data_IF_866071608417
#
_entry.id   IF_866071608417
#
_cell.length_a   1.000
_cell.length_b   1.000
_cell.length_c   1.000
_cell.angle_alpha   90.00
_cell.angle_beta   90.00
_cell.angle_gamma   90.00
#
_symmetry.space_group_name_H-M   'P 1'
#
loop_
_entity.id
_entity.type
_entity.pdbx_description
1 polymer ?
#
# COMPACT_ATOMS: atom_id res chain seq x y z
N UNK A 1 -58.66 30.85 45.34
CA UNK A 1 -58.62 30.80 43.81
C UNK A 1 -57.28 30.98 42.97
N UNK A 2 -57.04 30.03 42.31
CA UNK A 2 -55.68 29.42 42.22
C UNK A 2 -54.53 29.80 41.63
N UNK A 3 -53.41 29.63 42.09
CA UNK A 3 -52.17 30.06 41.29
C UNK A 3 -52.20 29.33 40.22
N UNK A 4 -51.80 29.66 39.06
CA UNK A 4 -50.67 29.27 38.02
C UNK A 4 -49.90 28.82 38.14
N UNK A 5 -49.12 27.43 38.30
CA UNK A 5 -48.35 26.69 38.48
C UNK A 5 -47.33 26.80 36.92
N UNK A 6 -46.22 27.42 36.90
CA UNK A 6 -45.73 27.05 35.58
C UNK A 6 -45.28 25.84 35.24
N UNK A 7 -45.70 24.47 34.92
CA UNK A 7 -45.11 23.41 34.38
C UNK A 7 -43.95 23.55 33.21
N UNK A 8 -42.85 23.11 33.52
CA UNK A 8 -41.84 23.20 32.25
C UNK A 8 -42.38 21.70 31.45
N UNK A 9 -42.48 22.09 30.63
CA UNK A 9 -43.00 21.24 29.00
C UNK A 9 -41.32 21.34 28.53
N UNK A 10 -40.51 20.30 28.78
CA UNK A 10 -39.45 20.22 28.07
C UNK A 10 -39.49 18.78 26.78
N UNK A 11 -39.08 19.28 25.55
CA UNK A 11 -39.54 18.89 24.37
C UNK A 11 -39.17 17.18 24.41
N UNK A 12 -40.00 16.56 24.41
CA UNK A 12 -40.07 15.16 23.66
C UNK A 12 -39.12 14.87 22.47
N UNK A 13 -38.38 16.09 21.77
CA UNK A 13 -37.97 15.94 20.36
C UNK A 13 -35.95 15.54 20.92
N UNK A 14 -35.49 16.10 22.56
CA UNK A 14 -34.38 15.45 22.36
C UNK A 14 -34.12 13.62 22.36
N UNK A 15 -34.95 13.21 23.27
CA UNK A 15 -34.95 12.12 23.63
C UNK A 15 -35.32 11.14 22.30
N UNK A 16 -35.95 11.34 20.98
CA UNK A 16 -36.11 10.70 19.55
C UNK A 16 -34.59 11.15 18.72
N UNK A 17 -33.82 12.51 18.67
CA UNK A 17 -32.33 12.33 18.34
C UNK A 17 -31.42 11.77 19.19
N UNK A 18 -31.33 11.16 20.10
CA UNK A 18 -30.21 10.43 21.43
C UNK A 18 -30.49 8.92 21.08
N UNK A 19 -31.72 9.00 20.86
CA UNK A 19 -31.76 7.27 20.35
C UNK A 19 -31.98 7.05 18.89
N UNK A 20 -32.08 7.97 18.03
CA UNK A 20 -31.27 7.80 16.76
C UNK A 20 -30.08 7.71 16.57
N UNK A 21 -28.96 8.74 17.19
CA UNK A 21 -27.93 8.01 17.48
C UNK A 21 -27.45 7.14 17.84
N UNK A 22 -27.78 6.73 19.02
CA UNK A 22 -27.26 5.40 19.28
C UNK A 22 -28.04 4.33 18.75
N UNK A 23 -28.90 4.17 17.87
CA UNK A 23 -29.27 3.40 16.86
C UNK A 23 -28.49 3.42 15.28
N UNK A 24 -27.51 4.42 15.38
CA UNK A 24 -26.60 5.27 14.28
C UNK A 24 -25.47 4.83 14.52
N UNK A 25 -25.07 4.38 15.78
CA UNK A 25 -24.25 4.36 16.36
C UNK A 25 -23.52 2.58 16.69
N UNK A 26 -24.43 2.02 16.84
CA UNK A 26 -25.49 1.00 17.19
C UNK A 26 -24.94 -0.19 15.44
N UNK A 27 -25.63 0.86 14.68
CA UNK A 27 -25.79 0.13 13.43
C UNK A 27 -23.98 0.60 12.74
N UNK A 28 -23.05 1.57 13.12
CA UNK A 28 -21.46 1.76 12.80
C UNK A 28 -20.76 1.01 13.50
N UNK A 29 -21.17 0.25 14.70
CA UNK A 29 -20.43 -0.02 15.41
C UNK A 29 -20.69 -1.93 14.95
N UNK A 30 -21.98 -2.15 14.68
CA UNK A 30 -22.67 -3.26 13.34
C UNK A 30 -22.07 -3.37 11.52
N UNK A 31 -21.40 -2.35 11.05
CA UNK A 31 -21.06 -1.86 9.96
C UNK A 31 -19.39 -2.20 10.14
N UNK A 32 -18.70 -1.95 11.30
CA UNK A 32 -17.74 -1.96 11.54
C UNK A 32 -17.42 -3.43 11.99
N UNK A 33 -18.01 -3.78 12.57
CA UNK A 33 -17.94 -5.51 12.76
C UNK A 33 -18.27 -6.19 11.41
N UNK A 34 -18.60 -5.84 10.54
CA UNK A 34 -19.15 -5.97 9.26
C UNK A 34 -17.45 -6.69 8.81
N UNK A 35 -17.42 -8.15 8.81
CA UNK A 35 -16.39 -8.64 8.41
C UNK A 35 -15.56 -7.90 7.39
N UNK A 36 -14.34 -7.40 7.63
CA UNK A 36 -13.44 -7.38 6.23
C UNK A 36 -13.27 -8.77 6.65
N UNK A 37 -13.70 -9.40 5.60
CA UNK A 37 -13.06 -11.47 5.39
C UNK A 37 -11.67 -10.75 5.30
N UNK A 38 -10.84 -11.32 5.77
CA UNK A 38 -9.84 -11.63 5.71
C UNK A 38 -9.91 -12.91 5.06
N UNK A 39 -10.15 -12.73 3.71
CA UNK A 39 -8.98 -13.51 3.03
C UNK A 39 -8.18 -14.21 3.56
N UNK A 40 -8.03 -15.49 3.28
CA UNK A 40 -6.73 -16.49 3.71
C UNK A 40 -5.79 -15.66 2.90
N UNK A 41 -4.82 -14.89 3.63
CA UNK A 41 -4.13 -14.26 2.40
C UNK A 41 -2.70 -15.15 2.36
N UNK A 42 -1.76 -15.19 1.25
CA UNK A 42 -1.40 -16.56 0.65
C UNK A 42 -0.53 -16.85 1.97
N UNK A 43 -0.77 -18.23 2.22
CA UNK A 43 -0.62 -18.81 3.85
C UNK A 43 1.39 -18.59 3.98
N UNK A 44 1.30 -18.03 4.92
CA UNK A 44 3.38 -17.55 5.69
C UNK A 44 3.88 -19.20 5.23
N UNK A 45 4.55 -19.12 4.24
CA UNK A 45 5.47 -19.97 3.53
C UNK A 45 6.78 -20.40 4.68
N UNK A 46 7.06 -21.89 4.72
CA UNK A 46 8.67 -21.67 5.08
C UNK A 46 9.45 -21.41 4.20
N UNK A 47 10.90 -20.77 4.80
CA UNK A 47 11.47 -20.50 3.84
C UNK A 47 12.14 -21.81 3.31
N UNK A 48 12.05 -21.69 1.95
CA UNK A 48 12.29 -22.69 0.85
C UNK A 48 13.82 -23.42 1.18
N UNK A 49 14.53 -24.68 0.95
CA UNK A 49 15.44 -25.47 0.80
C UNK A 49 16.57 -23.80 -0.19
N UNK A 50 17.87 -24.40 0.66
CA UNK A 50 18.69 -23.26 -0.10
C UNK A 50 19.19 -23.48 -1.57
N UNK A 51 18.51 -22.39 -2.20
CA UNK A 51 18.55 -22.10 -3.48
C UNK A 51 20.45 -21.80 -4.32
N UNK A 52 20.52 -21.39 -2.97
CA UNK A 52 22.31 -21.11 -2.45
C UNK A 52 23.69 -21.78 -2.96
N UNK A 53 22.55 -23.07 -3.40
CA UNK A 53 23.71 -24.86 -3.38
C UNK A 53 24.56 -24.00 -3.88
N UNK A 54 24.79 -23.49 -4.94
CA UNK A 54 25.97 -23.41 -6.15
C UNK A 54 25.81 -22.22 -5.95
N UNK A 55 25.56 -20.74 -5.38
CA UNK A 55 25.82 -19.55 -5.64
C UNK A 55 26.55 -19.04 -4.72
N UNK A 56 26.96 -17.79 -4.35
CA UNK A 56 27.73 -16.91 -3.44
C UNK A 56 27.75 -17.47 -2.01
N UNK A 57 29.06 -17.38 -1.32
CA UNK A 57 28.99 -18.31 -0.19
C UNK A 57 28.09 -17.56 0.76
N UNK A 58 28.76 -15.73 0.63
CA UNK A 58 27.35 -14.91 1.60
C UNK A 58 26.58 -15.43 1.61
N UNK A 59 25.53 -15.54 0.56
CA UNK A 59 23.99 -15.34 0.44
C UNK A 59 23.69 -16.76 0.89
N UNK A 60 24.63 -17.47 0.50
CA UNK A 60 24.44 -19.27 0.89
C UNK A 60 24.17 -18.84 2.56
N UNK A 61 25.42 -18.98 3.21
CA UNK A 61 25.52 -18.61 4.57
C UNK A 61 24.43 -18.01 5.41
N UNK A 62 24.44 -16.56 4.63
CA UNK A 62 23.15 -15.82 5.39
C UNK A 62 21.79 -15.92 4.98
N UNK A 63 21.59 -17.26 4.19
CA UNK A 63 19.91 -17.39 3.41
C UNK A 63 20.25 -19.12 5.11
N UNK A 64 20.94 -19.48 5.20
CA UNK A 64 21.21 -20.81 6.04
C UNK A 64 21.01 -20.63 7.30
N UNK A 65 21.47 -19.52 7.89
CA UNK A 65 21.06 -18.79 9.44
C UNK A 65 19.87 -18.42 9.57
N UNK A 66 19.46 -17.62 8.38
CA UNK A 66 17.75 -17.70 8.36
C UNK A 66 16.96 -18.84 8.54
N UNK A 67 17.02 -19.82 7.37
CA UNK A 67 16.88 -21.59 8.01
C UNK A 67 16.76 -22.18 9.32
N UNK A 68 18.06 -21.53 9.63
CA UNK A 68 18.36 -22.38 11.38
C UNK A 68 17.61 -21.38 12.21
N UNK A 69 17.90 -20.55 11.78
CA UNK A 69 16.89 -19.74 13.10
C UNK A 69 15.30 -19.63 13.39
N UNK A 70 14.58 -19.85 11.74
CA UNK A 70 13.24 -20.47 12.17
C UNK A 70 13.06 -22.10 12.15
N UNK A 71 13.77 -22.84 11.94
CA UNK A 71 13.65 -23.84 12.87
C UNK A 71 14.23 -24.48 14.35
N UNK A 72 14.50 -23.15 14.82
CA UNK A 72 14.73 -23.33 16.21
C UNK A 72 13.49 -22.08 16.75
N UNK A 73 12.85 -21.51 15.87
CA UNK A 73 12.14 -20.10 16.47
C UNK A 73 11.27 -21.60 17.21
N UNK A 74 10.15 -22.65 16.99
CA UNK A 74 9.90 -23.83 17.52
C UNK A 74 8.49 -22.96 17.34
N UNK A 75 7.56 -22.77 17.85
CA UNK A 75 6.43 -22.03 18.26
C UNK A 75 6.07 -20.45 18.61
N UNK A 76 7.02 -19.68 18.40
CA UNK A 76 7.19 -18.13 18.58
C UNK A 76 6.65 -17.78 17.30
N UNK A 77 5.78 -17.57 16.31
CA UNK A 77 5.14 -16.94 15.25
C UNK A 77 6.55 -15.55 14.79
N UNK A 78 6.53 -14.51 16.33
CA UNK A 78 7.34 -13.21 15.74
C UNK A 78 9.08 -13.77 15.17
N UNK A 79 9.53 -14.66 15.94
CA UNK A 79 10.81 -15.24 15.96
C UNK A 79 10.57 -15.75 13.97
N UNK A 80 9.50 -16.95 14.08
CA UNK A 80 8.89 -17.34 12.80
C UNK A 80 9.18 -16.54 11.45
N UNK A 81 8.31 -15.48 11.60
CA UNK A 81 8.26 -14.10 10.90
C UNK A 81 9.94 -13.45 10.58
N UNK A 82 10.61 -13.25 11.62
CA UNK A 82 11.75 -12.29 11.52
C UNK A 82 12.59 -12.90 10.49
N UNK A 83 12.91 -14.28 10.82
CA UNK A 83 13.58 -15.54 9.96
C UNK A 83 12.90 -15.60 8.75
N UNK A 84 11.83 -15.84 8.44
CA UNK A 84 11.17 -15.45 6.98
C UNK A 84 11.37 -14.44 6.13
N UNK A 85 11.13 -13.06 6.92
CA UNK A 85 11.23 -12.27 6.59
C UNK A 85 12.94 -11.74 5.91
N UNK A 86 13.88 -11.59 6.61
CA UNK A 86 15.12 -11.98 6.18
C UNK A 86 15.44 -12.93 4.97
N UNK A 87 15.18 -14.40 5.47
CA UNK A 87 15.19 -14.97 4.06
C UNK A 87 14.54 -14.42 3.01
N UNK A 88 12.82 -14.00 2.92
CA UNK A 88 12.50 -14.04 1.23
C UNK A 88 13.32 -12.45 1.31
N UNK A 89 13.69 -12.07 2.00
CA UNK A 89 14.08 -10.55 1.40
C UNK A 89 15.60 -11.09 0.70
N UNK A 90 16.55 -12.04 1.22
CA UNK A 90 17.65 -12.69 0.66
C UNK A 90 17.32 -12.78 -1.08
N UNK A 91 15.83 -13.39 -0.91
CA UNK A 91 15.78 -13.71 -2.83
C UNK A 91 15.19 -12.67 -3.16
N UNK A 92 14.72 -11.88 -2.90
CA UNK A 92 13.40 -11.02 -3.43
C UNK A 92 14.26 -9.33 -3.48
N UNK A 93 16.03 -9.76 -3.45
CA UNK A 93 16.81 -8.53 -3.80
C UNK A 93 16.75 -7.70 -4.74
N UNK A 94 16.46 -6.57 -5.15
CA UNK A 94 16.45 -5.85 -6.09
C UNK A 94 17.70 -6.29 -7.17
N UNK A 95 19.06 -5.88 -6.38
CA UNK A 95 19.94 -6.60 -7.24
C UNK A 95 20.90 -6.84 -6.04
N UNK A 96 22.30 -7.58 -6.72
CA UNK A 96 23.86 -8.55 -6.64
C UNK A 96 24.13 -7.83 -4.79
N UNK A 97 24.17 -6.26 -5.25
CA UNK A 97 24.73 -5.55 -4.32
C UNK A 97 23.87 -4.92 -3.18
N UNK A 98 22.27 -5.32 -3.14
CA UNK A 98 21.46 -4.98 -1.98
C UNK A 98 21.65 -6.53 -1.42
N UNK A 99 21.51 -7.45 -2.08
CA UNK A 99 21.77 -9.11 -2.02
C UNK A 99 23.07 -9.20 -0.69
N UNK A 100 24.21 -8.50 -0.97
CA UNK A 100 25.03 -8.67 -0.58
C UNK A 100 25.59 -8.08 0.35
N UNK A 101 24.59 -6.78 0.96
CA UNK A 101 24.67 -5.93 1.78
C UNK A 101 23.89 -6.19 3.35
N UNK A 102 22.65 -6.94 2.68
CA UNK A 102 21.69 -7.65 3.45
C UNK A 102 22.52 -8.81 4.14
N UNK A 103 23.07 -9.65 2.97
CA UNK A 103 23.62 -11.19 3.84
C UNK A 103 24.89 -10.68 4.93
N UNK A 104 25.94 -9.52 4.25
CA UNK A 104 27.01 -9.35 5.58
C UNK A 104 26.28 -8.72 6.82
N UNK A 105 24.65 -7.53 6.25
CA UNK A 105 24.41 -7.80 8.18
C UNK A 105 24.30 -9.12 8.57
N UNK A 106 23.35 -10.02 8.40
CA UNK A 106 22.94 -11.16 8.81
C UNK A 106 24.04 -11.66 9.59
N UNK A 107 24.80 -12.22 8.73
CA UNK A 107 26.06 -12.92 8.91
C UNK A 107 26.43 -12.19 9.82
N UNK A 108 26.80 -11.05 10.13
CA UNK A 108 27.49 -10.31 11.26
C UNK A 108 26.92 -10.27 12.61
N UNK A 109 25.53 -10.73 12.64
CA UNK A 109 24.62 -10.72 13.97
C UNK A 109 25.44 -11.43 14.41
N UNK A 110 25.80 -11.19 16.08
CA UNK A 110 26.79 -12.06 17.07
C UNK A 110 25.42 -12.47 17.80
N UNK A 111 23.99 -12.63 17.75
CA UNK A 111 22.90 -13.30 18.87
C UNK A 111 21.71 -12.88 18.26
N UNK A 112 20.40 -13.43 19.07
CA UNK A 112 19.23 -13.43 18.01
C UNK A 112 18.84 -12.09 18.44
N UNK A 113 19.42 -11.00 19.25
CA UNK A 113 18.88 -10.12 19.46
C UNK A 113 19.47 -9.34 18.54
N UNK A 114 20.42 -9.27 18.03
CA UNK A 114 21.20 -8.57 16.59
C UNK A 114 20.18 -8.99 15.56
N UNK A 115 19.58 -10.21 15.24
CA UNK A 115 19.32 -11.10 14.18
C UNK A 115 17.69 -10.65 14.24
N UNK A 116 16.93 -10.01 15.29
CA UNK A 116 15.62 -9.83 15.46
C UNK A 116 15.77 -8.35 15.58
N UNK A 117 16.48 -7.52 15.78
CA UNK A 117 16.68 -6.46 15.75
C UNK A 117 16.65 -5.66 14.27
N UNK A 118 17.48 -6.09 13.03
CA UNK A 118 17.96 -6.48 11.85
C UNK A 118 16.54 -6.55 11.37
N UNK A 119 15.27 -7.74 11.47
CA UNK A 119 14.39 -8.27 11.07
C UNK A 119 13.31 -7.03 11.36
N UNK A 120 13.38 -6.55 12.20
CA UNK A 120 12.67 -5.61 12.72
C UNK A 120 12.36 -4.11 12.25
N UNK A 121 13.68 -3.72 11.68
CA UNK A 121 13.98 -2.73 10.97
C UNK A 121 13.40 -3.15 9.82
N UNK A 122 13.32 -3.72 8.83
CA UNK A 122 12.86 -3.78 7.48
C UNK A 122 11.28 -4.29 7.61
N UNK A 123 10.95 -4.93 8.60
CA UNK A 123 9.32 -5.18 9.00
C UNK A 123 8.74 -3.35 9.12
N UNK A 124 9.01 -3.04 10.08
CA UNK A 124 9.21 -1.45 10.20
C UNK A 124 9.17 -0.82 9.10
N UNK A 125 10.29 -0.33 8.61
CA UNK A 125 10.43 0.84 7.70
C UNK A 125 10.27 0.40 6.13
N UNK A 126 10.67 -0.60 6.07
CA UNK A 126 10.15 -1.31 4.28
C UNK A 126 8.66 -1.84 4.28
N UNK A 127 8.73 -2.80 5.26
CA UNK A 127 7.13 -3.33 4.95
C UNK A 127 6.15 -2.18 5.30
N UNK A 128 6.12 -1.67 6.60
CA UNK A 128 5.46 -0.74 7.46
C UNK A 128 5.12 0.60 6.93
N UNK A 129 6.33 1.00 5.85
CA UNK A 129 5.79 2.06 4.90
C UNK A 129 4.77 1.52 4.12
N UNK A 130 4.59 0.53 3.16
CA UNK A 130 3.21 0.31 2.34
C UNK A 130 2.21 -0.19 3.76
N UNK A 131 1.99 -0.79 4.63
CA UNK A 131 0.58 -1.26 5.07
C UNK A 131 0.44 -0.06 6.37
N UNK A 132 1.76 1.28 6.37
CA UNK A 132 1.04 2.55 7.49
C UNK A 132 0.17 3.54 6.18
N UNK A 133 0.30 3.24 5.50
CA UNK A 133 -0.11 4.58 4.13
C UNK A 133 -2.10 3.99 3.99
N UNK A 134 -2.42 3.18 4.36
CA UNK A 134 -3.87 2.60 4.20
C UNK A 134 -4.64 3.49 5.23
N UNK A 135 -4.14 3.92 6.20
CA UNK A 135 -4.96 4.84 7.07
C UNK A 135 -4.97 5.99 7.01
N UNK A 136 -4.42 6.27 6.11
CA UNK A 136 -3.83 8.20 6.07
C UNK A 136 -4.18 8.93 4.18
N UNK A 137 -4.67 7.72 3.20
CA UNK A 137 -5.52 8.33 2.28
C UNK A 137 -6.38 8.98 2.38
N UNK A 138 -7.35 10.13 3.03
CA UNK A 138 -8.59 10.60 2.80
C UNK A 138 -8.39 10.52 1.34
N UNK A 139 -9.85 9.72 0.59
CA UNK A 139 -10.46 10.36 -0.65
C UNK A 139 -10.65 11.39 -0.91
N UNK A 140 -9.45 12.25 -1.28
CA UNK A 140 -9.32 13.89 -2.12
C UNK A 140 -10.57 14.04 -2.20
N UNK A 141 -11.75 15.04 -1.23
CA UNK A 141 -12.89 15.74 -1.94
C UNK A 141 -12.83 15.95 -3.59
N UNK A 142 -13.64 15.08 -3.92
CA UNK A 142 -13.50 16.50 -5.58
C UNK A 142 -13.83 17.65 -5.53
N UNK A 143 -12.45 18.33 -5.81
CA UNK A 143 -12.36 19.60 -6.26
C UNK A 143 -11.37 20.08 -6.03
N UNK A 144 -10.62 20.26 -7.11
CA UNK A 144 -10.38 21.49 -8.03
C UNK A 144 -10.95 21.43 -8.81
N UNK A 145 -11.00 22.85 -9.59
CA UNK A 145 -11.66 23.22 -11.21
C UNK A 145 -10.71 22.34 -11.97
N UNK A 146 -11.37 21.54 -12.43
CA UNK A 146 -11.16 20.76 -13.33
C UNK A 146 -11.15 21.62 -15.14
N UNK A 147 -10.69 21.40 -15.94
CA UNK A 147 -10.64 22.74 -17.25
C UNK A 147 -11.94 22.05 -17.28
N UNK A 148 -12.82 22.53 -18.58
CA UNK A 148 -13.54 22.07 -19.71
C UNK A 148 -12.59 21.09 -20.26
N UNK A 149 -13.03 19.84 -20.77
CA UNK A 149 -11.99 19.09 -22.17
C UNK A 149 -12.17 19.38 -23.20
N UNK A 150 -13.81 20.74 -23.27
CA UNK A 150 -13.89 20.81 -24.92
C UNK A 150 -13.13 21.90 -25.24
N UNK A 151 -12.31 22.07 -24.26
CA UNK A 151 -11.50 23.60 -24.39
C UNK A 151 -10.31 23.14 -24.59
N UNK A 152 -9.77 22.08 -25.88
CA UNK A 152 -7.84 22.10 -26.58
C UNK A 152 -7.57 22.76 -26.08
N UNK A 153 -7.33 24.22 -26.24
CA UNK A 153 -6.57 24.98 -25.86
C UNK A 153 -5.94 25.03 -24.02
N UNK A 154 -7.42 24.48 -23.37
CA UNK A 154 -7.10 24.60 -21.65
C UNK A 154 -6.05 23.02 -21.32
N UNK A 155 -7.12 22.18 -22.20
CA UNK A 155 -6.19 20.75 -21.96
C UNK A 155 -4.82 20.45 -22.64
N UNK A 156 -4.55 21.46 -23.28
CA UNK A 156 -2.90 21.34 -23.82
C UNK A 156 -2.25 21.89 -22.90
N UNK A 157 -2.67 23.24 -21.95
CA UNK A 157 -1.94 24.02 -20.90
C UNK A 157 -1.59 23.42 -19.89
N UNK A 158 -2.94 22.97 -19.06
CA UNK A 158 -2.68 22.12 -18.33
C UNK A 158 -1.54 20.58 -18.86
N UNK A 159 -1.78 20.03 -19.74
CA UNK A 159 -0.74 19.21 -20.41
C UNK A 159 0.75 19.47 -20.01
N UNK A 160 0.57 20.69 -20.43
CA UNK A 160 1.84 21.63 -20.45
C UNK A 160 2.70 21.82 -19.28
N UNK A 161 1.85 21.79 -18.32
CA UNK A 161 2.34 21.44 -16.91
C UNK A 161 3.35 20.81 -16.31
N UNK A 162 4.79 21.29 -15.49
CA UNK A 162 5.19 20.58 -14.82
C UNK A 162 5.24 19.31 -14.03
N UNK A 163 5.85 18.49 -13.77
CA UNK A 163 5.23 17.52 -12.44
C UNK A 163 4.01 18.00 -11.26
N UNK A 164 2.97 17.21 -11.47
CA UNK A 164 1.89 17.25 -10.46
C UNK A 164 2.69 17.33 -9.37
N UNK A 165 2.38 18.96 -8.75
CA UNK A 165 2.32 19.14 -7.46
C UNK A 165 1.26 18.75 -6.33
N UNK A 166 0.14 18.10 -7.00
CA UNK A 166 -1.03 17.81 -6.17
C UNK A 166 -1.39 16.66 -6.11
N UNK A 167 -2.14 15.74 -5.59
CA UNK A 167 -2.84 14.44 -5.74
C UNK A 167 -3.84 14.60 -6.90
N UNK A 168 -4.41 16.01 -6.82
CA UNK A 168 -5.66 15.78 -8.26
C UNK A 168 -5.30 16.35 -9.07
N UNK A 169 -4.30 17.07 -9.39
CA UNK A 169 -3.45 16.96 -10.53
C UNK A 169 -3.04 15.71 -11.12
N UNK A 170 -2.23 15.40 -9.96
CA UNK A 170 -1.41 13.62 -10.85
C UNK A 170 -2.56 12.41 -10.99
N UNK A 171 -4.10 13.06 -10.50
CA UNK A 171 -5.04 12.25 -10.61
C UNK A 171 -5.64 12.64 -12.46
N UNK A 172 -5.79 13.54 -12.53
CA UNK A 172 -6.19 14.12 -14.03
C UNK A 172 -5.41 13.67 -15.13
N UNK A 173 -4.08 14.01 -14.84
CA UNK A 173 -3.27 13.27 -15.98
C UNK A 173 -2.86 11.90 -15.95
N UNK A 174 -3.12 11.32 -14.74
CA UNK A 174 -2.86 9.73 -14.89
C UNK A 174 -3.91 8.98 -15.29
N UNK A 175 -5.53 10.02 -15.32
CA UNK A 175 -6.51 9.00 -16.34
C UNK A 175 -6.53 9.94 -17.74
N UNK A 176 -5.92 10.67 -18.23
CA UNK A 176 -5.47 11.36 -19.36
C UNK A 176 -4.73 9.76 -20.24
N UNK A 177 -3.63 9.76 -19.52
CA UNK A 177 -2.45 9.13 -19.57
C UNK A 177 -2.86 7.39 -19.86
N UNK A 178 -3.99 6.76 -19.05
CA UNK A 178 -4.55 5.75 -19.26
C UNK A 178 -6.06 5.51 -19.92
N UNK A 179 -6.19 6.69 -20.85
CA UNK A 179 -7.12 6.38 -21.90
C UNK A 179 -8.92 6.36 -20.51
N UNK A 180 -8.19 6.89 -19.82
CA UNK A 180 -9.93 7.52 -18.58
C UNK A 180 -10.64 5.62 -18.35
N UNK A 181 -9.32 4.86 -18.24
CA UNK A 181 -9.71 3.80 -17.52
C UNK A 181 -9.10 2.65 -16.56
N UNK A 182 -9.63 2.09 -15.45
CA UNK A 182 -8.60 1.19 -14.47
C UNK A 182 -7.59 0.61 -15.85
N UNK A 183 -6.14 0.65 -15.19
CA UNK A 183 -5.21 -0.08 -15.77
C UNK A 183 -5.36 -1.42 -16.04
N UNK A 184 -6.04 -2.06 -14.85
CA UNK A 184 -6.20 -3.52 -14.53
C UNK A 184 -7.34 -4.40 -15.30
N UNK A 185 -8.28 -3.61 -14.98
CA UNK A 185 -9.96 -4.30 -16.07
C UNK A 185 -10.42 -3.43 -16.68
N UNK A 186 -9.89 -2.71 -17.26
CA UNK A 186 -10.10 -1.65 -18.39
C UNK A 186 -11.41 -0.99 -18.58
N UNK A 187 -11.92 -0.95 -17.07
CA UNK A 187 -13.50 -0.25 -16.88
C UNK A 187 -13.14 0.90 -17.04
N UNK A 188 -13.80 1.81 -17.68
CA UNK A 188 -13.75 3.48 -17.61
C UNK A 188 -14.04 4.21 -16.27
N UNK A 189 -13.68 5.00 -16.37
CA UNK A 189 -13.93 5.97 -15.31
C UNK A 189 -15.51 6.63 -15.65
N UNK A 190 -16.28 6.34 -14.28
CA UNK A 190 -17.75 6.97 -14.49
C UNK A 190 -17.96 8.44 -14.65
N UNK A 191 -17.27 9.33 -13.76
CA UNK A 191 -17.15 10.67 -13.99
C UNK A 191 -17.11 11.12 -15.48
N UNK A 192 -15.94 10.08 -16.59
CA UNK A 192 -15.67 10.90 -17.92
C UNK A 192 -17.20 9.92 -18.75
N UNK A 193 -17.33 8.97 -18.10
CA UNK A 193 -18.63 8.63 -18.87
C UNK A 193 -20.24 9.27 -18.88
N UNK A 194 -19.86 9.82 -17.60
CA UNK A 194 -21.40 10.75 -17.57
C UNK A 194 -20.92 11.84 -18.37
N UNK A 195 -20.13 12.72 -18.95
CA UNK A 195 -19.53 13.63 -19.27
C UNK A 195 -19.43 14.18 -20.52
N UNK A 196 -18.41 12.94 -21.01
CA UNK A 196 -18.44 13.03 -22.71
C UNK A 196 -18.98 11.99 -23.04
N UNK A 197 -19.67 12.75 -24.36
CA UNK A 197 -20.75 12.71 -25.29
C UNK A 197 -19.62 11.17 -25.79
N UNK A 198 -18.37 11.51 -26.17
CA UNK A 198 -18.02 10.35 -27.06
C UNK A 198 -17.78 9.15 -26.17
N UNK A 199 -17.10 9.41 -25.03
CA UNK A 199 -16.95 8.31 -23.95
C UNK A 199 -18.17 7.41 -23.74
N UNK A 200 -19.32 8.50 -23.60
CA UNK A 200 -20.59 7.73 -23.22
C UNK A 200 -20.92 7.12 -24.44
N UNK A 201 -21.03 7.39 -25.78
CA UNK A 201 -21.34 6.61 -26.67
C UNK A 201 -20.45 5.23 -27.08
N UNK A 202 -19.21 5.13 -27.12
CA UNK A 202 -18.43 4.17 -27.12
C UNK A 202 -18.51 3.14 -25.52
N UNK A 203 -19.20 3.69 -25.00
CA UNK A 203 -18.97 2.90 -23.74
C UNK A 203 -20.59 1.87 -23.55
N UNK A 204 -21.80 1.98 -24.44
CA UNK A 204 -23.29 2.06 -24.72
C UNK A 204 -23.10 1.46 -25.59
N UNK A 205 -22.14 1.60 -26.57
CA UNK A 205 -21.99 0.59 -28.07
C UNK A 205 -22.03 -0.45 -27.81
N UNK A 206 -20.21 -0.44 -27.36
CA UNK A 206 -19.95 -1.56 -27.17
C UNK A 206 -20.13 -2.28 -25.83
N UNK A 207 -21.17 -1.86 -24.87
CA UNK A 207 -21.46 -2.32 -23.63
C UNK A 207 -20.10 -2.65 -22.95
N UNK A 208 -19.54 -1.79 -22.88
CA UNK A 208 -18.12 -1.46 -21.75
C UNK A 208 -18.35 -1.51 -20.35
N UNK A 209 -17.36 -2.14 -19.31
CA UNK A 209 -17.91 -1.74 -17.87
C UNK A 209 -17.45 -0.46 -17.15
N UNK A 210 -17.94 0.55 -16.31
CA UNK A 210 -17.92 1.75 -15.87
C UNK A 210 -17.92 1.43 -14.46
N UNK A 211 -16.86 2.30 -13.69
CA UNK A 211 -16.94 2.08 -12.26
C UNK A 211 -16.05 3.55 -12.29
N UNK A 212 -15.99 4.05 -10.57
CA UNK A 212 -15.14 5.05 -10.39
C UNK A 212 -13.57 4.55 -10.47
N UNK A 213 -13.19 5.76 -10.80
CA UNK A 213 -11.26 5.71 -10.71
C UNK A 213 -10.44 5.91 -9.57
N UNK A 214 -9.86 5.82 -9.57
CA UNK A 214 -8.88 6.70 -8.35
C UNK A 214 -7.53 6.42 -8.65
N UNK A 215 -6.17 7.35 -8.58
CA UNK A 215 -4.83 7.17 -8.92
C UNK A 215 -4.21 6.91 -7.50
N UNK A 216 -3.54 5.89 -7.84
CA UNK A 216 -2.81 5.48 -6.62
C UNK A 216 -1.60 5.77 -6.47
N UNK A 217 -1.03 6.19 -5.62
CA UNK A 217 0.67 5.89 -5.94
C UNK A 217 0.80 4.44 -5.40
N UNK A 218 1.85 4.43 -6.40
CA UNK A 218 2.85 2.78 -6.67
C UNK A 218 3.60 2.58 -5.03
N UNK A 219 4.44 3.51 -4.43
CA UNK A 219 5.49 3.68 -3.49
C UNK A 219 4.56 5.15 -2.98
N UNK A 220 4.40 4.83 -1.57
CA UNK A 220 3.28 5.71 -0.90
C UNK A 220 4.40 6.99 -0.18
N UNK A 221 3.45 8.02 0.47
CA UNK A 221 4.24 9.10 0.92
C UNK A 221 4.80 8.55 2.23
N UNK A 222 4.67 7.78 2.71
CA UNK A 222 4.79 7.19 4.12
C UNK A 222 6.41 6.56 3.94
N UNK A 223 7.02 6.21 2.85
CA UNK A 223 8.28 5.56 1.93
C UNK A 223 9.19 6.73 2.50
N UNK A 224 8.65 8.35 1.83
CA UNK A 224 9.22 9.41 2.04
C UNK A 224 10.17 9.95 3.56
N UNK A 225 9.32 9.00 4.77
CA UNK A 225 9.33 9.76 5.83
C UNK A 225 10.91 9.51 6.30
N UNK A 226 11.84 10.84 6.28
CA UNK A 226 13.08 10.66 6.44
C UNK A 226 13.53 9.79 7.43
N UNK A 227 13.98 8.59 7.30
CA UNK A 227 14.56 7.78 8.32
C UNK A 227 15.85 8.34 8.81
N UNK A 228 15.23 9.56 10.07
CA UNK A 228 16.54 9.95 10.63
C UNK A 228 17.83 8.55 10.67
N UNK A 229 18.91 9.41 10.77
CA UNK A 229 20.67 8.72 11.12
C UNK A 229 20.29 7.03 11.04
N UNK A 230 20.07 6.26 10.26
CA UNK A 230 19.48 5.11 9.95
C UNK A 230 18.80 4.79 8.58
N UNK A 231 19.51 5.32 7.64
CA UNK A 231 19.18 4.91 6.48
C UNK A 231 19.33 3.59 5.93
N UNK A 232 18.50 2.26 6.53
CA UNK A 232 18.56 1.62 6.13
C UNK A 232 18.14 0.79 4.87
N UNK A 233 16.96 1.30 5.20
CA UNK A 233 15.97 1.02 3.84
C UNK A 233 16.85 1.55 2.36
N UNK A 234 17.07 3.09 2.54
CA UNK A 234 17.22 3.97 1.13
C UNK A 234 18.77 3.49 1.02
N UNK A 235 19.72 3.43 1.45
CA UNK A 235 21.24 2.95 1.17
C UNK A 235 21.40 1.81 0.74
N UNK A 236 20.88 1.15 1.97
CA UNK A 236 21.34 -0.77 1.44
C UNK A 236 20.22 -1.64 1.13
N UNK A 237 19.37 -1.53 1.22
CA UNK A 237 18.14 -2.21 0.80
C UNK A 237 17.39 -2.10 -1.05
N UNK A 238 17.21 -0.65 -0.65
CA UNK A 238 17.11 -0.08 -2.28
C UNK A 238 18.47 0.03 -3.18
N UNK A 239 19.86 0.15 -2.28
CA UNK A 239 20.85 0.18 -2.79
C UNK A 239 20.65 1.37 -4.36
N UNK A 240 19.74 2.08 -4.35
CA UNK A 240 19.44 3.22 -5.18
C UNK A 240 18.79 4.07 -4.61
N UNK A 241 19.88 5.51 -3.94
CA UNK A 241 19.41 6.62 -3.32
C UNK A 241 18.83 7.69 -4.49
N UNK A 242 18.61 7.19 -5.41
CA UNK A 242 18.04 7.68 -6.87
C UNK A 242 16.79 8.13 -6.58
N UNK A 243 15.88 6.35 -6.07
CA UNK A 243 14.92 6.48 -6.01
C UNK A 243 14.13 7.11 -4.62
N UNK A 244 14.61 7.28 -4.26
CA UNK A 244 14.13 8.03 -2.89
C UNK A 244 14.73 9.12 -2.73
N UNK A 245 15.41 9.62 -3.74
CA UNK A 245 15.77 11.34 -4.41
C UNK A 245 14.55 11.54 -4.85
N UNK A 246 14.07 10.86 -6.18
CA UNK A 246 12.97 11.31 -7.36
C UNK A 246 12.04 10.80 -6.60
N UNK A 247 11.58 10.55 -5.43
CA UNK A 247 10.43 10.90 -4.62
C UNK A 247 9.82 11.49 -3.69
N UNK A 248 11.40 12.16 -3.43
CA UNK A 248 11.22 13.08 -1.63
C UNK A 248 9.98 14.47 -2.48
N UNK A 249 8.98 14.80 -1.54
CA UNK A 249 9.14 15.89 -1.47
C UNK A 249 7.63 16.23 -2.56
N UNK A 250 7.82 17.29 -3.40
CA UNK A 250 6.53 17.41 -4.58
C UNK A 250 6.72 16.11 -5.54
N UNK A 251 7.65 15.46 -5.99
CA UNK A 251 8.04 14.70 -6.96
C UNK A 251 7.36 13.05 -6.64
N UNK A 252 6.50 12.98 -5.41
CA UNK A 252 6.25 11.69 -5.06
C UNK A 252 4.66 11.67 -6.03
N UNK A 253 4.04 12.94 -6.20
CA UNK A 253 3.01 12.77 -7.92
C UNK A 253 3.61 12.60 -9.12
N UNK A 254 4.57 12.54 -9.04
CA UNK A 254 5.02 12.33 -10.69
C UNK A 254 4.23 10.94 -11.29
N UNK A 255 3.66 10.87 -12.57
CA UNK A 255 3.12 10.19 -13.06
C UNK A 255 3.80 8.86 -13.18
N UNK A 256 5.15 8.53 -13.52
CA UNK A 256 6.00 7.33 -12.85
C UNK A 256 5.23 6.40 -11.41
N UNK A 257 5.25 7.25 -10.76
CA UNK A 257 4.37 6.79 -9.21
C UNK A 257 3.28 7.03 -9.17
N UNK A 258 2.44 6.95 -10.13
CA UNK A 258 0.89 7.18 -10.02
C UNK A 258 0.34 5.81 -10.99
N UNK A 259 -0.67 5.17 -10.30
CA UNK A 259 -1.07 4.15 -11.43
C UNK A 259 -2.62 4.33 -11.31
N UNK A 260 -3.77 4.40 -12.55
CA UNK A 260 -4.87 4.09 -12.26
C UNK A 260 -5.91 3.22 -12.09
N UNK A 261 -6.60 2.61 -11.06
CA UNK A 261 -7.55 1.62 -10.37
C UNK A 261 -8.89 1.84 -10.16
N UNK A 262 -9.68 0.81 -10.11
CA UNK A 262 -10.48 1.06 -9.92
C UNK A 262 -10.55 0.82 -7.92
N UNK A 263 -11.17 1.17 -7.38
CA UNK A 263 -11.65 1.62 -5.45
C UNK A 263 -11.49 -0.29 -5.22
N UNK A 264 -11.66 -1.63 -5.85
CA UNK A 264 -11.08 -2.96 -5.43
C UNK A 264 -9.84 -3.13 -5.51
N UNK A 265 -9.36 -2.88 -6.40
CA UNK A 265 -8.30 -2.97 -6.70
C UNK A 265 -6.75 -1.95 -6.34
N UNK A 266 -7.99 -0.61 -5.98
CA UNK A 266 -6.56 -0.05 -5.50
C UNK A 266 -6.91 -0.74 -3.74
N UNK A 267 -7.59 -1.13 -3.26
CA UNK A 267 -7.45 -1.39 -1.94
C UNK A 267 -6.59 -2.63 -1.77
N UNK A 268 -6.79 -3.36 -3.09
CA UNK A 268 -5.95 -4.75 -3.18
C UNK A 268 -4.23 -4.67 -3.14
N UNK A 269 -4.39 -3.91 -4.03
CA UNK A 269 -2.84 -2.84 -4.36
C UNK A 269 -2.09 -2.29 -3.16
N UNK A 270 -3.07 -1.58 -2.48
CA UNK A 270 -2.72 -0.81 -1.25
C UNK A 270 -1.95 -1.99 -0.07
N UNK A 271 -2.98 -2.71 0.18
CA UNK A 271 -3.16 -3.86 0.85
C UNK A 271 -1.89 -4.96 0.77
N UNK A 272 -0.70 -4.70 -0.56
CA UNK A 272 -0.26 -5.52 -0.88
C UNK A 272 -1.02 -7.42 -0.77
N UNK A 273 -2.22 -6.78 -1.43
CA UNK A 273 -2.83 -8.15 -1.77
C UNK A 273 -2.56 -8.73 -3.49
N UNK A 274 -2.19 -7.55 -3.89
CA UNK A 274 -2.31 -7.58 -5.91
C UNK A 274 -1.05 -6.57 -5.77
N UNK A 275 -0.46 -7.47 -6.97
CA UNK A 275 0.67 -6.61 -7.22
C UNK A 275 1.29 -7.06 -8.70
N UNK A 276 2.34 -6.27 -9.53
CA UNK A 276 2.51 -6.47 -10.76
C UNK A 276 3.85 -7.02 -11.35
N UNK A 277 4.15 -8.20 -11.96
CA UNK A 277 5.12 -8.61 -12.19
C UNK A 277 5.78 -8.41 -13.70
N UNK A 278 6.82 -8.04 -13.96
CA UNK A 278 7.34 -8.01 -14.73
C UNK A 278 7.37 -9.47 -16.05
N UNK A 279 6.67 -8.89 -17.55
CA UNK A 279 7.09 -10.42 -18.24
C UNK A 279 8.37 -10.21 -19.14
N UNK A 280 8.88 -10.81 -19.29
CA UNK A 280 10.34 -10.75 -20.20
C UNK A 280 9.99 -11.08 -21.44
N UNK A 281 10.91 -9.69 -21.95
CA UNK A 281 11.00 -9.18 -23.49
C UNK A 281 9.64 -8.67 -23.51
N UNK A 282 9.02 -8.26 -22.70
CA UNK A 282 7.61 -7.67 -23.19
C UNK A 282 7.53 -6.19 -22.43
N UNK A 283 8.05 -4.94 -23.29
CA UNK A 283 8.54 -4.08 -22.04
C UNK A 283 6.96 -3.51 -21.84
N UNK A 284 6.81 -2.72 -20.58
CA UNK A 284 5.60 -2.25 -19.84
C UNK A 284 4.51 -3.19 -19.79
N UNK A 285 4.61 -4.80 -19.70
CA UNK A 285 3.71 -5.76 -20.15
C UNK A 285 3.95 -6.54 -18.72
N UNK A 286 3.03 -6.46 -17.77
CA UNK A 286 2.76 -7.33 -16.62
C UNK A 286 2.08 -8.74 -16.36
N UNK A 287 1.97 -9.06 -15.71
CA UNK A 287 1.33 -10.12 -14.92
C UNK A 287 0.98 -9.67 -13.86
N UNK A 288 -0.32 -9.57 -13.34
CA UNK A 288 -0.90 -9.13 -11.76
C UNK A 288 -0.95 -10.46 -11.17
N UNK A 289 -0.57 -10.83 -10.06
CA UNK A 289 -1.02 -11.59 -8.52
C UNK A 289 -1.11 -11.24 -7.76
N UNK A 290 -1.84 -12.21 -7.04
CA UNK A 290 -2.22 -11.77 -6.17
C UNK A 290 -1.92 -12.82 -5.12
N UNK A 291 -2.65 -12.76 -3.77
CA UNK A 291 -2.61 -13.43 -2.75
C UNK A 291 -3.88 -14.37 -2.92
N UNK A 292 -5.23 -14.14 -3.27
CA UNK A 292 -6.03 -15.03 -3.40
C UNK A 292 -6.45 -14.64 -5.35
N UNK A 293 -6.73 -15.75 -5.85
CA UNK A 293 -6.91 -15.97 -7.25
C UNK A 293 -8.80 -15.05 -7.49
N UNK A 294 -9.48 -15.24 -6.07
CA UNK A 294 -10.51 -14.45 -6.74
C UNK A 294 -10.22 -13.11 -6.98
N UNK A 295 -9.03 -12.36 -6.14
CA UNK A 295 -8.75 -11.13 -6.16
C UNK A 295 -8.40 -10.83 -7.84
N UNK A 296 -8.28 -11.69 -8.80
CA UNK A 296 -7.92 -11.35 -10.21
C UNK A 296 -9.19 -11.89 -11.04
N UNK A 297 -10.01 -12.11 -10.38
CA UNK A 297 -10.95 -12.89 -11.57
C UNK A 297 -11.33 -11.78 -11.89
N UNK A 298 -11.33 -10.46 -12.52
CA UNK A 298 -12.11 -9.45 -13.05
C UNK A 298 -10.99 -8.80 -14.23
N UNK A 299 -9.58 -9.90 -13.66
CA UNK A 299 -8.32 -8.76 -14.18
C UNK A 299 -7.68 -10.13 -15.48
N UNK A 300 -7.31 -9.48 -16.58
CA UNK A 300 -6.72 -10.27 -17.57
C UNK A 300 -5.38 -10.57 -17.09
N UNK A 301 -4.99 -11.71 -17.64
CA UNK A 301 -3.55 -12.29 -17.43
C UNK A 301 -2.30 -11.80 -17.32
N UNK A 302 -2.51 -10.72 -18.55
CA UNK A 302 -1.12 -10.38 -18.42
C UNK A 302 -1.78 -8.54 -19.03
N UNK A 303 -1.58 -6.91 -18.84
CA UNK A 303 -1.90 -5.95 -19.23
C UNK A 303 -0.59 -5.55 -19.60
N UNK A 304 -1.20 -4.42 -20.60
CA UNK A 304 0.07 -3.97 -20.96
C UNK A 304 0.00 -2.12 -21.08
N UNK A 305 1.14 -1.61 -20.48
CA UNK A 305 0.63 -0.31 -20.25
C UNK A 305 0.95 0.60 -21.04
N UNK A 306 -0.11 1.59 -21.59
CA UNK A 306 0.28 2.27 -23.23
C UNK A 306 0.06 3.86 -22.37
N UNK A 307 0.87 4.62 -23.30
CA UNK A 307 0.28 6.29 -23.31
C UNK A 307 0.66 6.18 -24.63
N UNK A 308 -0.12 7.77 -25.33
CA UNK A 308 -0.12 8.53 -26.15
C UNK A 308 1.20 9.79 -26.17
N UNK A 309 1.22 10.12 -25.41
CA UNK A 309 2.81 10.91 -25.04
C UNK A 309 3.68 10.64 -23.75
N UNK A 310 4.75 9.38 -24.30
CA UNK A 310 5.74 9.15 -23.30
C UNK A 310 6.23 10.58 -22.63
N UNK A 311 6.28 11.52 -22.82
CA UNK A 311 6.99 12.95 -22.52
C UNK A 311 6.69 13.48 -21.25
N UNK A 312 4.90 13.50 -22.20
CA UNK A 312 4.25 14.46 -20.60
C UNK A 312 3.47 13.55 -19.98
N UNK A 313 3.17 12.60 -20.29
CA UNK A 313 2.39 10.91 -19.55
C UNK A 313 3.08 10.11 -19.57
N UNK A 314 4.35 10.07 -19.07
CA UNK A 314 5.47 9.04 -19.17
C UNK A 314 3.99 7.36 -18.05
N UNK A 315 4.49 6.29 -18.38
CA UNK A 315 4.04 5.15 -17.73
C UNK A 315 4.74 5.18 -16.49
N UNK A 316 3.82 4.53 -15.41
CA UNK A 316 3.99 3.71 -14.24
C UNK A 316 5.56 3.09 -14.63
N UNK A 317 6.42 3.46 -13.57
CA UNK A 317 7.81 3.08 -13.60
C UNK A 317 7.73 1.36 -13.23
N UNK A 318 8.76 0.89 -14.36
CA UNK A 318 9.02 -0.32 -13.71
C UNK A 318 9.67 -1.11 -12.38
N UNK A 319 10.51 -0.29 -12.24
CA UNK A 319 11.64 0.36 -10.78
C UNK A 319 10.42 -0.26 -9.93
N UNK A 320 9.38 0.93 -9.49
CA UNK A 320 8.37 1.28 -8.80
C UNK A 320 7.55 0.16 -8.19
N UNK A 321 7.05 -0.72 -9.53
CA UNK A 321 6.17 -1.48 -10.07
C UNK A 321 6.72 -2.88 -9.32
N UNK A 322 8.07 -3.38 -9.68
CA UNK A 322 9.07 -4.24 -9.38
C UNK A 322 9.57 -3.95 -7.76
N UNK A 323 9.31 -2.95 -6.96
CA UNK A 323 9.50 -2.96 -5.55
C UNK A 323 8.34 -2.86 -5.00
N UNK A 324 6.84 -2.32 -5.40
CA UNK A 324 6.13 -2.64 -4.82
C UNK A 324 5.70 -4.55 -4.37
N UNK A 325 5.74 -4.98 -5.99
CA UNK A 325 5.81 -6.40 -6.00
C UNK A 325 6.78 -7.23 -4.92
N UNK A 326 7.74 -6.82 -5.05
CA UNK A 326 8.82 -7.47 -3.62
C UNK A 326 7.78 -7.00 -2.72
N UNK A 327 7.80 -5.87 -2.19
CA UNK A 327 7.11 -5.83 -0.88
C UNK A 327 6.29 -6.37 -0.36
N UNK A 328 5.05 -6.47 -1.61
CA UNK A 328 4.02 -7.84 -1.47
C UNK A 328 4.69 -9.14 -1.11
N UNK A 329 5.36 -9.79 -2.18
CA UNK A 329 5.93 -10.94 -2.15
C UNK A 329 6.44 -11.26 -1.02
N UNK A 330 7.22 -10.32 -0.17
CA UNK A 330 8.19 -10.52 1.02
C UNK A 330 6.51 -10.45 2.43
N UNK A 331 5.93 -9.30 2.90
CA UNK A 331 5.03 -9.31 3.54
C UNK A 331 4.25 -11.15 3.52
N UNK A 332 3.44 -11.02 2.49
CA UNK A 332 2.72 -11.95 2.77
C UNK A 332 3.59 -13.90 2.88
N UNK A 333 4.62 -14.12 2.01
CA UNK A 333 5.20 -15.27 2.34
C UNK A 333 5.92 -15.15 3.49
N UNK A 334 6.42 -14.03 4.07
CA UNK A 334 6.78 -14.07 5.14
C UNK A 334 5.79 -14.08 6.52
N UNK A 335 4.59 -13.92 6.06
CA UNK A 335 3.53 -13.72 7.20
C UNK A 335 3.51 -12.57 8.20
N UNK A 336 4.44 -11.57 7.33
CA UNK A 336 4.93 -10.03 8.00
C UNK A 336 3.62 -9.41 7.86
N UNK A 337 2.72 -9.15 6.71
CA UNK A 337 2.02 -8.54 6.60
C UNK A 337 0.71 -8.68 7.89
N UNK A 338 0.13 -9.72 8.37
CA UNK A 338 -0.81 -10.53 9.34
C UNK A 338 0.07 -9.67 10.64
N UNK A 339 1.46 -10.19 10.60
CA UNK A 339 1.79 -9.31 12.14
C UNK A 339 1.73 -7.70 11.92
N UNK A 340 1.82 -7.19 11.10
CA UNK A 340 1.78 -5.66 11.14
C UNK A 340 0.65 -5.69 11.52
N UNK A 341 -0.48 -6.28 10.48
CA UNK A 341 -2.29 -5.68 10.75
C UNK A 341 -2.67 -6.25 12.42
N UNK A 342 -1.86 -7.28 12.76
CA UNK A 342 -1.98 -7.70 14.11
C UNK A 342 -1.47 -6.31 15.11
N UNK A 343 -0.39 -6.43 14.91
CA UNK A 343 0.04 -5.05 16.00
C UNK A 343 -0.92 -3.50 15.60
N UNK A 344 -1.09 -3.54 14.83
CA UNK A 344 -2.11 -2.55 14.59
C UNK A 344 -3.55 -2.29 14.87
N UNK A 345 -3.84 -3.58 14.90
CA UNK A 345 -5.22 -3.81 15.57
C UNK A 345 -5.15 -3.21 17.13
N UNK A 346 -4.23 -4.46 17.77
CA UNK A 346 -3.53 -4.35 19.04
C UNK A 346 -3.29 -2.92 19.76
N UNK A 347 -2.75 -1.94 18.97
CA UNK A 347 -2.58 -0.69 19.41
C UNK A 347 -3.85 -0.10 19.15
N UNK A 348 -5.21 0.02 18.26
CA UNK A 348 -6.22 0.39 18.36
C UNK A 348 -7.05 0.01 19.06
N UNK A 349 -7.04 -0.99 19.61
CA UNK A 349 -7.82 -1.49 20.60
C UNK A 349 -7.38 -1.17 22.50
N UNK A 350 -5.89 -1.30 22.59
CA UNK A 350 -5.09 -0.56 23.84
C UNK A 350 -4.88 0.41 24.08
N UNK A 351 -5.37 1.18 22.79
CA UNK A 351 -5.80 2.93 23.01
C UNK A 351 -7.05 3.67 23.48
N UNK A 352 -7.84 2.59 23.27
CA UNK A 352 -9.15 2.40 23.53
C UNK A 352 -9.70 2.55 25.02
N UNK A 353 -8.66 1.00 26.21
CA UNK A 353 -9.09 0.49 27.37
C UNK A 353 -8.65 0.44 28.19
N UNK A 354 -7.47 1.20 28.64
CA UNK A 354 -6.38 0.96 29.60
C UNK A 354 -5.66 2.97 29.95
N UNK A 355 -6.05 2.82 31.51
CA UNK A 355 -6.33 4.01 32.28
C UNK A 355 -4.72 3.72 33.19
N UNK A 356 -4.29 2.18 32.91
CA UNK A 356 -3.73 1.38 34.13
C UNK A 356 -2.23 2.01 34.19
N UNK A 357 -1.53 1.65 33.01
CA UNK A 357 0.18 2.17 32.93
C UNK A 357 0.79 0.39 32.48
N UNK A 358 -0.59 -0.57 31.99
CA UNK A 358 0.52 -2.12 31.55
C UNK A 358 0.82 -1.65 30.45
N UNK A 359 0.16 -0.80 29.47
CA UNK A 359 0.97 -0.58 27.91
C UNK A 359 2.13 -0.16 27.81
N UNK A 360 2.98 0.18 28.77
CA UNK A 360 4.80 0.81 28.61
C UNK A 360 5.18 0.24 27.69
N UNK A 361 5.70 -0.75 27.33
CA UNK A 361 6.21 -1.77 26.55
C UNK A 361 6.05 -1.61 25.03
N UNK A 362 4.31 -1.53 24.89
CA UNK A 362 3.67 -1.59 23.50
C UNK A 362 4.06 0.18 23.25
N UNK A 363 3.66 0.56 24.32
CA UNK A 363 4.15 2.21 24.03
C UNK A 363 5.60 2.68 23.69
N UNK A 364 6.44 1.71 24.49
CA UNK A 364 7.89 1.86 23.84
C UNK A 364 8.04 1.35 22.35
N UNK A 365 7.46 0.39 22.25
CA UNK A 365 7.69 -0.30 20.88
C UNK A 365 7.34 0.37 19.63
N UNK A 366 6.06 1.29 20.13
CA UNK A 366 4.88 2.41 19.36
C UNK A 366 5.74 3.71 19.29
N UNK A 367 6.08 3.96 20.09
CA UNK A 367 7.27 5.24 20.36
C UNK A 367 8.61 4.92 19.60
N UNK A 368 9.47 3.55 20.01
CA UNK A 368 10.43 3.76 18.89
C UNK A 368 9.82 3.36 16.84
N UNK A 369 8.49 3.14 17.19
CA UNK A 369 7.97 3.05 15.66
C UNK A 369 7.89 4.72 14.89
N UNK A 370 7.45 5.51 15.99
CA UNK A 370 7.05 6.78 15.52
C UNK A 370 8.24 8.12 16.15
N UNK A 371 9.59 7.77 16.83
CA UNK A 371 9.96 8.68 17.04
C UNK A 371 10.90 8.89 15.92
N UNK A 372 10.84 8.80 14.32
CA UNK A 372 11.69 9.33 13.64
C UNK A 372 10.65 9.98 12.39
N UNK A 373 9.90 10.48 13.15
CA UNK A 373 8.73 11.26 12.33
C UNK A 373 9.46 12.88 12.02
#
# INVERSE_FOLDING_TARGET
MPRHKHESTQPHYLARYTHCDEEKKRKRREEVTGETACFDGAASTPVLPDPYAQGPVTWRTAYNRCLRYEANAGGDENALVRARVLGRMILEAPNDRCRDNLSREIIHTKNHREFNRIADLYVNHFLGCFLRARCRTPTPSLRPSRPSFDNVPELLKFLLEEAPKDHATAKAKALIRDQYRCVLTGAYDYECYSKMPDITELVRTNNLPVTHTEAAHIIPDSTNMRISEQNVFGDKWLGNSVILDELSGGLIHRLENMITLSPDERIWFDNLCLWLESVPNHPNTYRPNSTDPIIRRNVPQTVTFTTNDPVKLPLPSPDYLRLHATAARVANLSGAREYIERVFRDMEETFVLENNGSSADLLASVLEAFVGC
#
